data_IF_349289422563
#
_entry.id   IF_349289422563
#
_cell.length_a   1.000
_cell.length_b   1.000
_cell.length_c   1.000
_cell.angle_alpha   90.00
_cell.angle_beta   90.00
_cell.angle_gamma   90.00
#
_symmetry.space_group_name_H-M   'P 1'
#
loop_
_entity.id
_entity.type
_entity.pdbx_description
1 polymer ?
#
# COMPACT_ATOMS: atom_id res chain seq x y z
N UNK A 1 26.01 -11.91 -9.71
CA UNK A 1 24.73 -11.95 -10.28
C UNK A 1 23.93 -13.17 -8.70
N UNK A 2 24.59 -13.84 -8.02
CA UNK A 2 23.71 -14.77 -7.14
C UNK A 2 23.75 -13.43 -5.83
N UNK A 3 24.35 -13.18 -5.90
CA UNK A 3 24.21 -12.44 -4.46
C UNK A 3 23.26 -11.13 -4.24
N UNK A 4 23.77 -10.08 -5.71
CA UNK A 4 22.73 -9.01 -6.01
C UNK A 4 21.02 -9.83 -6.01
N UNK A 5 21.01 -10.91 -6.59
CA UNK A 5 19.53 -11.47 -6.33
C UNK A 5 19.24 -11.99 -4.64
N UNK A 6 19.92 -12.71 -4.03
CA UNK A 6 19.70 -12.54 -2.93
C UNK A 6 19.54 -11.42 -1.82
N UNK A 7 20.69 -10.42 -1.97
CA UNK A 7 19.78 -9.03 -1.75
C UNK A 7 18.68 -8.24 -2.20
N UNK A 8 18.17 -8.58 -2.96
CA UNK A 8 16.91 -8.05 -3.65
C UNK A 8 15.74 -8.83 -3.03
N UNK A 9 15.92 -10.17 -3.43
CA UNK A 9 15.21 -11.04 -2.94
C UNK A 9 14.56 -10.89 -1.51
N UNK A 10 15.71 -10.66 -0.51
CA UNK A 10 15.58 -10.69 1.15
C UNK A 10 14.93 -8.98 1.14
N UNK A 11 15.12 -7.90 0.19
CA UNK A 11 14.47 -6.92 0.57
C UNK A 11 12.89 -6.32 0.08
N UNK A 12 12.55 -7.24 -0.85
CA UNK A 12 11.15 -7.82 -1.17
C UNK A 12 10.67 -8.55 -0.29
N UNK A 13 11.00 -10.06 0.11
CA UNK A 13 10.23 -10.75 1.42
C UNK A 13 10.26 -10.02 2.45
N UNK A 14 11.18 -9.37 3.12
CA UNK A 14 11.06 -8.56 4.42
C UNK A 14 10.12 -7.34 4.23
N UNK A 15 9.58 -7.00 3.01
CA UNK A 15 8.20 -6.27 2.94
C UNK A 15 8.94 -4.46 3.16
N UNK A 16 10.28 -4.57 2.84
CA UNK A 16 11.07 -3.30 3.37
C UNK A 16 10.60 -2.36 1.93
N UNK A 17 10.27 -2.94 0.10
CA UNK A 17 9.67 -2.40 -0.57
C UNK A 17 8.76 -1.54 -0.67
N UNK A 18 7.79 -2.42 -0.26
CA UNK A 18 6.55 -2.19 -0.10
C UNK A 18 6.31 -1.09 1.60
N UNK A 19 7.11 -1.03 2.42
CA UNK A 19 7.39 0.14 3.26
C UNK A 19 7.88 1.12 2.46
N UNK A 20 8.50 1.28 1.45
CA UNK A 20 9.41 2.26 0.70
C UNK A 20 8.17 3.42 0.14
N UNK A 21 7.25 2.57 -0.49
CA UNK A 21 5.88 3.08 -1.35
C UNK A 21 5.28 3.64 -0.41
N UNK A 22 4.82 3.22 0.86
CA UNK A 22 3.70 3.77 1.70
C UNK A 22 4.20 5.22 2.08
N UNK A 23 5.72 5.04 2.64
CA UNK A 23 6.65 6.31 3.20
C UNK A 23 6.12 7.39 1.82
N UNK A 24 6.61 6.46 0.69
CA UNK A 24 6.78 7.80 -0.43
C UNK A 24 5.72 8.75 -0.26
N UNK A 25 3.96 7.39 -0.48
CA UNK A 25 2.72 8.10 -0.12
C UNK A 25 2.85 9.24 0.51
N UNK A 26 3.11 8.87 1.99
CA UNK A 26 2.86 10.12 3.03
C UNK A 26 3.89 10.90 2.67
N UNK A 27 4.99 10.86 1.92
CA UNK A 27 6.03 12.11 1.33
C UNK A 27 5.04 13.11 0.49
N UNK A 28 4.52 12.07 -0.82
CA UNK A 28 3.25 12.81 -1.72
C UNK A 28 2.31 13.48 -0.83
N UNK A 29 1.82 13.31 0.10
CA UNK A 29 0.46 13.98 1.28
C UNK A 29 1.34 14.98 1.54
N UNK A 30 2.58 14.98 2.35
CA UNK A 30 2.66 15.92 2.88
C UNK A 30 3.36 17.16 1.72
N UNK A 31 3.75 16.82 0.39
CA UNK A 31 3.83 17.85 -0.46
C UNK A 31 2.82 18.70 -0.69
N UNK A 32 1.83 17.89 -0.65
CA UNK A 32 0.25 17.80 -1.64
C UNK A 32 -0.08 19.01 -0.60
N UNK A 33 0.12 19.23 0.70
CA UNK A 33 -0.94 19.73 1.18
C UNK A 33 0.45 20.64 1.96
N UNK A 34 1.38 20.76 1.57
CA UNK A 34 2.55 22.05 1.83
C UNK A 34 2.46 21.57 3.22
N UNK A 35 2.79 20.44 3.90
CA UNK A 35 2.98 20.13 5.43
C UNK A 35 4.23 20.16 5.54
N UNK A 36 4.88 20.90 6.68
CA UNK A 36 6.35 20.40 6.99
C UNK A 36 6.95 19.23 7.04
N UNK A 37 8.05 18.96 6.67
CA UNK A 37 9.10 17.64 6.66
C UNK A 37 8.85 16.60 7.65
N UNK A 38 7.82 16.70 8.47
CA UNK A 38 7.32 15.49 9.67
C UNK A 38 7.99 14.39 9.43
N UNK A 39 9.02 14.14 9.62
CA UNK A 39 9.88 12.60 9.19
C UNK A 39 8.87 11.56 10.54
N UNK A 40 8.47 12.08 11.54
CA UNK A 40 7.60 10.66 12.19
C UNK A 40 6.66 9.88 12.08
N UNK A 41 5.62 10.74 11.16
CA UNK A 41 4.35 9.85 10.80
C UNK A 41 4.69 9.40 9.17
N UNK A 42 5.80 9.52 7.94
CA UNK A 42 6.62 9.14 6.99
C UNK A 42 7.51 7.80 7.92
N UNK A 43 7.96 8.15 8.87
CA UNK A 43 8.85 6.77 9.40
C UNK A 43 7.50 5.88 10.10
N UNK A 44 6.77 6.31 10.75
CA UNK A 44 5.51 5.46 11.82
C UNK A 44 5.22 4.64 10.48
N UNK A 45 4.37 5.04 9.44
CA UNK A 45 3.97 4.59 8.34
C UNK A 45 4.95 3.50 7.57
N UNK A 46 6.48 4.03 7.51
CA UNK A 46 7.34 2.94 6.96
C UNK A 46 7.14 1.56 7.60
N UNK A 47 7.68 2.17 8.83
CA UNK A 47 8.00 0.88 10.26
C UNK A 47 6.95 -0.28 10.26
N UNK A 48 5.58 0.92 10.20
CA UNK A 48 4.67 0.10 10.73
C UNK A 48 4.14 -1.15 9.34
N UNK A 49 4.54 -0.44 7.89
CA UNK A 49 3.99 -1.69 7.08
C UNK A 49 4.85 -2.59 6.55
N UNK A 50 6.45 -2.48 7.23
CA UNK A 50 7.73 -3.55 7.64
C UNK A 50 7.00 -4.82 8.52
N UNK A 51 6.06 -4.18 9.72
CA UNK A 51 5.52 -4.96 10.50
C UNK A 51 4.62 -5.90 10.12
N UNK A 52 3.12 -4.47 9.59
CA UNK A 52 2.31 -5.53 9.09
C UNK A 52 2.52 -6.00 8.32
N UNK A 53 2.78 -6.37 7.12
CA UNK A 53 3.13 -7.07 5.86
C UNK A 53 3.74 -8.31 6.19
N UNK A 54 4.82 -8.19 7.07
CA UNK A 54 5.52 -9.07 7.46
C UNK A 54 4.68 -10.22 8.44
N UNK A 55 4.03 -9.59 9.49
CA UNK A 55 3.16 -10.51 9.84
C UNK A 55 1.81 -11.06 8.93
N UNK A 56 1.30 -10.36 8.06
CA UNK A 56 0.27 -11.18 7.28
C UNK A 56 1.09 -12.61 7.11
N UNK A 57 2.22 -12.15 6.37
CA UNK A 57 3.40 -13.03 5.14
C UNK A 57 3.70 -13.88 6.11
N UNK A 58 3.77 -14.31 7.28
CA UNK A 58 4.68 -15.10 7.51
C UNK A 58 3.97 -15.38 9.25
N UNK A 59 2.84 -15.06 9.73
CA UNK A 59 2.37 -15.22 10.69
C UNK A 59 2.00 -17.06 11.54
N UNK A 60 1.02 -17.62 10.00
CA UNK A 60 1.14 -18.99 9.74
C UNK A 60 2.53 -19.70 10.43
N UNK A 61 3.17 -19.73 9.13
CA UNK A 61 5.11 -20.23 9.37
C UNK A 61 5.40 -19.76 10.69
N UNK A 62 5.01 -18.71 11.17
CA UNK A 62 5.90 -18.32 12.75
C UNK A 62 5.02 -19.16 13.87
N UNK A 63 3.49 -19.62 13.74
CA UNK A 63 2.49 -20.38 14.63
C UNK A 63 2.62 -21.92 14.12
N UNK A 64 3.15 -22.09 12.91
CA UNK A 64 3.82 -23.39 12.94
C UNK A 64 4.67 -24.35 13.50
N UNK A 65 5.18 -24.83 14.43
CA UNK A 65 6.18 -24.90 15.62
C UNK A 65 7.22 -26.12 14.72
N UNK A 66 6.98 -25.85 13.53
CA UNK A 66 8.02 -26.88 12.54
C UNK A 66 9.53 -26.11 13.20
N UNK A 67 10.60 -27.03 13.75
CA UNK A 67 11.85 -27.43 13.95
C UNK A 67 13.18 -26.75 13.21
N UNK A 68 12.60 -26.35 12.04
CA UNK A 68 13.49 -26.21 11.03
C UNK A 68 13.16 -24.22 10.12
N UNK A 69 13.20 -23.68 11.10
CA UNK A 69 12.91 -21.67 10.38
C UNK A 69 14.31 -21.83 9.56
N UNK A 70 13.82 -21.58 8.67
CA UNK A 70 15.19 -21.04 7.78
C UNK A 70 15.68 -19.71 8.19
N UNK A 71 17.30 -19.77 7.59
CA UNK A 71 18.16 -18.35 8.13
C UNK A 71 17.54 -16.92 8.16
N UNK A 72 17.16 -17.32 6.69
CA UNK A 72 15.92 -15.72 5.98
C UNK A 72 15.04 -15.45 6.58
N UNK A 73 14.24 -16.51 6.85
CA UNK A 73 13.04 -16.16 8.17
C UNK A 73 13.30 -15.41 9.55
N UNK A 74 14.28 -16.07 10.01
CA UNK A 74 14.79 -15.39 11.34
C UNK A 74 15.21 -14.26 11.30
N UNK A 75 15.92 -13.87 9.98
CA UNK A 75 16.14 -11.99 9.82
C UNK A 75 15.29 -11.08 9.32
N UNK A 76 14.46 -12.03 8.72
CA UNK A 76 13.26 -11.11 8.86
C UNK A 76 12.01 -10.76 10.11
N UNK A 77 11.92 -11.79 10.92
CA UNK A 77 11.39 -11.62 12.32
C UNK A 77 12.55 -10.52 13.04
N UNK A 78 13.65 -10.66 12.98
CA UNK A 78 14.40 -9.83 13.65
C UNK A 78 14.12 -7.98 12.95
N UNK A 79 14.52 -8.24 11.80
CA UNK A 79 13.85 -6.65 11.26
C UNK A 79 12.82 -6.30 11.96
N UNK A 80 11.81 -7.51 11.61
CA UNK A 80 10.13 -6.74 12.69
C UNK A 80 10.34 -6.78 13.49
N UNK A 81 10.89 -6.89 14.61
CA UNK A 81 11.49 -7.24 15.89
C UNK A 81 11.52 -5.20 16.29
N UNK A 82 12.92 -5.11 15.74
CA UNK A 82 13.84 -3.39 15.28
C UNK A 82 12.24 -3.02 14.84
N UNK A 83 11.83 -3.34 13.67
CA UNK A 83 11.13 -2.32 13.12
C UNK A 83 9.98 -1.83 14.50
N UNK A 84 9.05 -2.50 14.90
CA UNK A 84 8.43 -2.65 15.87
C UNK A 84 8.87 -1.47 17.44
N UNK A 85 10.37 -1.91 17.37
CA UNK A 85 10.80 -0.96 18.37
C UNK A 85 10.45 0.50 17.57
N UNK A 86 10.96 0.61 16.06
CA UNK A 86 10.42 1.91 15.81
C UNK A 86 9.43 2.43 15.53
N UNK A 87 8.56 2.01 14.90
CA UNK A 87 6.40 1.51 15.58
C UNK A 87 6.48 2.67 16.45
N UNK A 88 6.57 1.85 18.06
CA UNK A 88 6.76 2.66 18.96
C UNK A 88 7.50 3.59 19.41
N UNK A 89 8.54 4.19 19.05
CA UNK A 89 9.23 5.29 18.78
C UNK A 89 8.59 6.43 18.25
N UNK A 90 7.82 6.29 16.84
CA UNK A 90 7.47 7.23 16.10
C UNK A 90 5.77 7.59 16.54
N UNK A 91 5.04 6.10 17.04
CA UNK A 91 3.89 6.97 17.58
C UNK A 91 3.68 7.46 18.47
N UNK A 92 5.09 7.32 19.52
CA UNK A 92 4.61 8.60 20.95
C UNK A 92 5.26 9.61 20.58
N UNK A 93 5.38 9.81 19.04
CA UNK A 93 5.62 11.58 18.66
C UNK A 93 4.29 12.16 17.89
N UNK A 94 3.50 11.07 17.41
CA UNK A 94 2.73 11.73 16.87
C UNK A 94 1.42 12.20 17.67
N UNK A 95 0.82 13.14 17.01
CA UNK A 95 -0.40 14.22 17.82
C UNK A 95 -1.52 12.99 18.55
N UNK A 96 -1.95 13.18 19.64
CA UNK A 96 -2.81 12.31 20.75
C UNK A 96 -3.88 11.95 19.53
N UNK A 97 -4.68 12.75 18.98
CA UNK A 97 -5.81 12.78 18.15
C UNK A 97 -5.16 11.44 16.70
N UNK A 98 -3.97 11.70 16.51
CA UNK A 98 -2.79 10.95 15.12
C UNK A 98 -3.21 9.30 16.01
N UNK A 99 -2.43 9.04 17.29
CA UNK A 99 -2.58 7.94 17.74
C UNK A 99 -3.63 7.23 17.89
N UNK A 100 -4.80 7.51 17.85
CA UNK A 100 -6.25 7.21 18.78
C UNK A 100 -6.37 6.45 17.16
N UNK A 101 -6.89 7.34 16.04
CA UNK A 101 -6.95 7.32 14.37
C UNK A 101 -5.90 6.16 14.02
N UNK A 102 -4.86 6.22 14.03
CA UNK A 102 -3.67 5.13 14.45
C UNK A 102 -4.05 3.60 14.86
N UNK A 103 -4.72 3.72 16.02
CA UNK A 103 -5.05 2.39 16.97
C UNK A 103 -5.91 1.73 15.97
N UNK A 104 -6.95 2.89 15.63
CA UNK A 104 -8.22 2.44 14.80
C UNK A 104 -8.08 1.31 13.36
N UNK A 105 -6.97 2.23 12.78
CA UNK A 105 -6.57 1.62 11.41
C UNK A 105 -5.51 0.38 11.72
N UNK A 106 -4.87 0.07 13.01
CA UNK A 106 -4.44 -0.65 13.70
C UNK A 106 -5.43 -1.74 13.98
N UNK A 107 -6.44 -1.89 14.32
CA UNK A 107 -7.69 -2.51 14.79
C UNK A 107 -8.03 -3.37 13.56
N UNK A 108 -8.87 -2.32 12.31
CA UNK A 108 -9.31 -2.98 11.50
C UNK A 108 -8.07 -3.44 10.71
N UNK A 109 -7.06 -3.53 10.55
CA UNK A 109 -5.82 -4.32 10.10
C UNK A 109 -5.83 -5.93 10.59
N UNK A 110 -6.03 -5.66 11.82
CA UNK A 110 -6.20 -7.09 12.52
C UNK A 110 -6.64 -7.61 12.48
N UNK A 111 -8.35 -7.04 12.76
CA UNK A 111 -9.33 -7.59 12.73
C UNK A 111 -10.27 -8.32 11.10
N UNK A 112 -9.13 -7.55 9.69
CA UNK A 112 -9.06 -8.29 8.88
C UNK A 112 -8.38 -9.07 8.53
N UNK A 113 -7.34 -9.20 9.14
CA UNK A 113 -5.99 -10.52 9.02
C UNK A 113 -6.20 -11.67 10.09
N UNK A 114 -6.73 -11.37 11.09
CA UNK A 114 -7.28 -12.28 11.71
C UNK A 114 -8.65 -13.20 12.03
N UNK A 115 -8.19 -14.43 12.87
CA UNK A 115 -9.44 -15.33 12.64
C UNK A 115 -10.13 -14.99 14.18
N UNK A 116 -10.42 -13.71 14.31
CA UNK A 116 -11.34 -13.40 15.72
C UNK A 116 -12.47 -14.35 16.10
N UNK A 117 -13.10 -14.89 15.60
CA UNK A 117 -14.51 -15.82 15.44
C UNK A 117 -14.11 -16.77 15.40
N UNK A 118 -13.87 -18.31 15.98
CA UNK A 118 -14.24 -19.45 16.62
C UNK A 118 -15.36 -19.74 15.02
N UNK A 119 -14.79 -20.70 13.61
CA UNK A 119 -15.41 -21.08 13.35
C UNK A 119 -16.07 -20.01 11.83
N UNK A 120 -15.55 -18.94 11.72
CA UNK A 120 -16.06 -18.24 10.22
C UNK A 120 -13.85 -17.78 10.08
N UNK A 121 -14.65 -17.70 8.54
CA UNK A 121 -13.69 -17.11 7.07
C UNK A 121 -13.04 -15.54 7.72
N UNK A 122 -11.88 -15.43 8.47
CA UNK A 122 -11.42 -14.07 8.20
C UNK A 122 -11.93 -12.98 7.27
N UNK A 123 -12.42 -11.63 7.44
CA UNK A 123 -12.35 -10.72 6.49
C UNK A 123 -11.32 -10.87 5.58
N UNK A 124 -10.49 -11.56 5.57
CA UNK A 124 -9.44 -11.74 4.58
C UNK A 124 -9.41 -12.52 3.46
N UNK A 125 -10.44 -13.51 3.90
CA UNK A 125 -11.02 -14.39 2.56
C UNK A 125 -12.56 -13.82 2.24
N UNK A 126 -13.17 -12.36 2.59
CA UNK A 126 -14.48 -12.47 2.31
C UNK A 126 -14.29 -12.05 0.65
N UNK A 127 -15.20 -12.48 -0.13
CA UNK A 127 -15.15 -12.05 -1.29
C UNK A 127 -15.50 -10.92 -2.01
N UNK A 128 -14.72 -10.62 -2.91
CA UNK A 128 -14.91 -9.12 -3.47
C UNK A 128 -14.88 -7.99 -2.49
N UNK A 129 -14.65 -8.04 -1.10
CA UNK A 129 -14.41 -6.75 -0.12
C UNK A 129 -13.03 -6.58 0.39
N UNK A 130 -12.12 -7.41 -0.05
CA UNK A 130 -10.59 -7.22 0.47
C UNK A 130 -10.36 -5.89 -0.01
N UNK A 131 -9.82 -6.17 -1.74
CA UNK A 131 -9.55 -4.76 -2.06
C UNK A 131 -9.74 -3.39 -1.61
N UNK A 132 -11.04 -3.19 -1.31
CA UNK A 132 -11.90 -2.19 -0.78
C UNK A 132 -11.48 -1.77 0.92
N UNK A 133 -11.34 -2.65 1.41
CA UNK A 133 -10.68 -2.89 2.53
C UNK A 133 -9.14 -2.24 2.90
N UNK A 134 -8.26 -3.08 2.19
CA UNK A 134 -6.79 -2.84 2.34
C UNK A 134 -6.98 -1.36 1.05
N UNK A 135 -7.27 -0.82 0.51
CA UNK A 135 -7.58 0.61 -0.13
C UNK A 135 -7.76 1.77 0.66
N UNK A 136 -8.76 1.10 1.73
CA UNK A 136 -9.11 2.06 2.73
C UNK A 136 -8.14 2.47 4.00
N UNK A 137 -7.42 1.29 3.77
CA UNK A 137 -6.08 1.41 5.03
C UNK A 137 -5.01 2.08 4.75
N UNK A 138 -4.70 2.05 3.18
CA UNK A 138 -3.83 2.93 2.58
C UNK A 138 -3.95 4.86 2.50
N UNK A 139 -5.61 4.83 2.08
CA UNK A 139 -6.03 6.11 2.48
C UNK A 139 -5.40 6.50 3.75
N UNK A 140 -5.74 5.68 4.65
CA UNK A 140 -5.75 6.23 5.92
C UNK A 140 -4.82 6.23 6.75
N UNK A 141 -3.44 5.39 6.56
CA UNK A 141 -2.08 5.52 6.90
C UNK A 141 -1.07 6.51 5.67
N UNK A 142 -1.61 6.98 4.61
CA UNK A 142 -0.48 7.33 3.87
C UNK A 142 -1.17 8.93 3.83
N UNK A 143 -2.47 9.34 3.97
CA UNK A 143 -3.16 10.55 3.94
C UNK A 143 -3.80 11.19 5.03
N UNK A 144 -4.87 10.44 5.58
CA UNK A 144 -5.73 10.42 6.81
C UNK A 144 -4.47 11.13 7.64
N UNK A 145 -3.66 10.06 8.30
CA UNK A 145 -2.64 10.32 9.62
C UNK A 145 -1.68 11.43 9.29
N UNK A 146 -0.91 11.69 8.35
CA UNK A 146 0.14 12.58 8.29
C UNK A 146 -1.18 14.58 8.21
N UNK A 147 -2.33 13.92 7.57
CA UNK A 147 -3.08 15.26 7.47
C UNK A 147 -3.57 15.83 8.80
N UNK A 148 -4.00 14.76 9.72
CA UNK A 148 -4.60 15.20 11.21
C UNK A 148 -3.20 15.47 12.20
N UNK A 149 -1.90 14.95 11.79
CA UNK A 149 -1.09 14.67 12.56
C UNK A 149 -0.52 16.13 12.37
N UNK A 150 -0.36 16.87 10.83
CA UNK A 150 -0.14 17.99 10.66
C UNK A 150 -1.33 18.96 11.52
N UNK A 151 -2.07 19.05 11.84
CA UNK A 151 -3.33 20.05 12.50
C UNK A 151 -3.84 20.47 10.82
N UNK A 152 -3.94 20.11 9.59
CA UNK A 152 -4.33 20.45 8.93
C UNK A 152 -6.03 20.35 8.70
N UNK A 153 -6.28 21.65 7.99
CA UNK A 153 -8.15 21.45 8.30
C UNK A 153 -8.98 20.42 7.57
N UNK A 154 -9.57 19.54 8.06
CA UNK A 154 -10.29 18.99 6.74
C UNK A 154 -11.33 19.96 5.55
N UNK A 155 -11.00 19.96 4.49
CA UNK A 155 -11.45 20.53 3.34
C UNK A 155 -12.13 19.69 2.01
N UNK A 156 -12.22 20.54 1.03
CA UNK A 156 -13.27 19.78 0.19
C UNK A 156 -11.79 19.12 -0.78
N UNK A 157 -10.84 19.16 -0.33
CA UNK A 157 -9.43 18.90 -1.16
C UNK A 157 -8.60 17.93 -0.55
N UNK A 158 -8.92 17.59 0.72
CA UNK A 158 -8.86 16.58 1.36
C UNK A 158 -9.76 14.73 1.42
N UNK A 159 -11.09 15.37 0.49
CA UNK A 159 -12.00 14.20 0.21
C UNK A 159 -11.60 13.68 -1.60
N UNK A 160 -11.40 14.92 -2.09
CA UNK A 160 -10.66 14.55 -3.27
C UNK A 160 -9.51 13.83 -3.10
N UNK A 161 -8.19 14.05 -2.07
CA UNK A 161 -7.41 13.26 -2.58
C UNK A 161 -7.71 11.85 -1.57
N UNK A 162 -8.51 12.23 -1.05
CA UNK A 162 -8.92 10.46 -0.77
C UNK A 162 -9.79 9.79 -1.60
N UNK A 163 -10.17 9.68 -2.20
CA UNK A 163 -10.80 9.49 -3.79
C UNK A 163 -10.12 9.28 -4.94
N UNK A 164 -8.82 9.58 -4.64
CA UNK A 164 -7.64 9.40 -5.76
C UNK A 164 -6.86 8.72 -5.04
N UNK A 165 -6.37 8.75 -3.81
CA UNK A 165 -5.71 7.76 -3.26
C UNK A 165 -6.16 6.66 -3.35
N UNK A 166 -7.49 5.82 -3.05
CA UNK A 166 -8.02 5.23 -3.03
C UNK A 166 -8.01 4.61 -4.61
N UNK A 167 -8.69 5.29 -5.12
CA UNK A 167 -8.21 5.03 -6.71
C UNK A 167 -6.75 4.04 -7.27
N UNK A 168 -5.77 4.78 -6.38
CA UNK A 168 -4.63 5.00 -7.25
C UNK A 168 -4.16 3.27 -6.64
N UNK A 169 -4.61 3.35 -5.42
CA UNK A 169 -4.56 2.39 -4.93
C UNK A 169 -5.64 0.92 -4.93
N UNK A 170 -6.15 1.00 -5.27
CA UNK A 170 -6.96 -0.03 -5.99
C UNK A 170 -6.61 -0.23 -7.28
N UNK A 171 -6.12 0.42 -8.43
CA UNK A 171 -5.68 0.07 -9.20
C UNK A 171 -4.07 -0.57 -9.27
N UNK A 172 -3.56 0.14 -8.05
CA UNK A 172 -2.51 -0.80 -7.88
C UNK A 172 -2.72 -2.28 -7.92
N UNK A 173 -3.82 -2.78 -6.80
CA UNK A 173 -4.04 -4.31 -6.31
C UNK A 173 -4.54 -4.53 -7.96
N UNK A 174 -5.27 -4.27 -8.24
CA UNK A 174 -5.82 -5.23 -9.47
C UNK A 174 -4.76 -5.63 -10.59
N UNK A 175 -3.43 -4.73 -10.29
CA UNK A 175 -2.32 -5.38 -11.35
C UNK A 175 -2.09 -6.92 -10.31
N UNK A 176 -2.28 -6.90 -8.84
CA UNK A 176 -1.79 -7.97 -8.03
C UNK A 176 -2.75 -9.24 -8.59
N UNK A 177 -4.04 -8.73 -8.29
CA UNK A 177 -5.02 -10.08 -8.67
C UNK A 177 -4.81 -10.64 -9.99
N UNK A 178 -4.49 -9.83 -11.03
CA UNK A 178 -4.20 -10.13 -12.30
C UNK A 178 -3.13 -11.13 -12.26
N UNK A 179 -2.21 -11.18 -12.11
CA UNK A 179 -1.26 -11.74 -11.68
C UNK A 179 -1.04 -12.73 -10.82
N UNK A 180 -1.74 -13.08 -9.89
CA UNK A 180 -2.20 -14.23 -8.71
C UNK A 180 -3.51 -14.78 -9.13
N UNK A 181 -4.19 -14.45 -10.09
CA UNK A 181 -5.31 -15.39 -10.54
C UNK A 181 -5.54 -16.61 -10.64
N UNK A 182 -3.78 -17.33 -11.32
CA UNK A 182 -3.75 -18.84 -11.63
C UNK A 182 -3.50 -19.26 -9.98
N UNK A 183 -3.17 -18.47 -8.93
CA UNK A 183 -2.90 -19.76 -7.87
C UNK A 183 -4.16 -19.04 -6.39
N UNK A 184 -4.70 -17.75 -6.71
CA UNK A 184 -5.98 -17.58 -6.46
C UNK A 184 -7.07 -18.68 -6.17
N UNK A 185 -6.88 -18.67 -4.64
CA UNK A 185 -8.38 -19.44 -4.35
C UNK A 185 -9.36 -19.43 -5.09
N UNK A 186 -10.51 -20.38 -6.11
CA UNK A 186 -11.66 -19.75 -6.71
C UNK A 186 -12.68 -19.10 -5.63
N UNK A 187 -12.86 -19.39 -4.80
CA UNK A 187 -13.85 -18.78 -3.83
C UNK A 187 -13.62 -17.67 -3.04
N UNK A 188 -12.79 -16.66 -3.55
CA UNK A 188 -12.19 -15.39 -3.00
C UNK A 188 -12.72 -14.49 -4.16
N UNK A 189 -13.46 -14.78 -5.10
CA UNK A 189 -14.09 -13.74 -6.03
C UNK A 189 -13.24 -12.86 -6.07
N UNK A 190 -12.18 -12.68 -6.85
CA UNK A 190 -11.28 -11.67 -6.75
C UNK A 190 -12.16 -10.44 -7.80
N UNK A 191 -11.78 -9.31 -8.38
CA UNK A 191 -12.39 -8.50 -9.41
C UNK A 191 -12.00 -9.08 -11.08
N UNK A 192 -10.65 -9.79 -11.35
CA UNK A 192 -10.25 -10.74 -12.20
C UNK A 192 -11.14 -12.47 -12.31
N UNK A 193 -11.70 -12.83 -11.34
CA UNK A 193 -12.53 -13.53 -11.08
C UNK A 193 -13.63 -13.64 -11.16
N UNK A 194 -14.66 -11.97 -10.74
CA UNK A 194 -15.91 -12.19 -11.36
C UNK A 194 -16.04 -11.50 -12.59
N UNK A 195 -15.28 -10.54 -12.91
CA UNK A 195 -15.58 -9.99 -14.44
C UNK A 195 -14.63 -10.22 -15.42
N UNK A 196 -13.30 -11.29 -15.23
CA UNK A 196 -12.18 -11.95 -16.35
C UNK A 196 -11.70 -10.69 -16.17
N UNK A 197 -10.22 -11.33 -16.50
CA UNK A 197 -8.71 -9.96 -17.01
C UNK A 197 -9.42 -9.03 -17.99
N UNK A 198 -9.81 -8.87 -19.18
CA UNK A 198 -9.97 -8.17 -20.19
C UNK A 198 -10.66 -6.84 -19.32
N UNK A 199 -12.00 -7.39 -18.77
CA UNK A 199 -12.60 -6.10 -17.76
C UNK A 199 -12.26 -5.77 -16.85
N UNK A 200 -11.58 -6.08 -16.08
CA UNK A 200 -10.29 -5.37 -15.07
C UNK A 200 -9.35 -4.10 -15.37
N UNK A 201 -9.20 -4.98 -16.44
CA UNK A 201 -7.83 -3.90 -17.04
C UNK A 201 -8.69 -2.35 -17.52
N UNK A 202 -9.92 -2.83 -18.29
CA UNK A 202 -11.02 -1.68 -18.66
C UNK A 202 -11.43 -0.73 -17.41
N UNK A 203 -11.53 -1.49 -16.52
CA UNK A 203 -12.20 -1.00 -15.35
C UNK A 203 -10.60 -0.02 -14.93
N UNK A 204 -9.98 -0.94 -14.15
CA UNK A 204 -8.76 0.10 -14.05
C UNK A 204 -8.30 1.49 -14.82
N UNK A 205 -8.02 1.13 -16.35
CA UNK A 205 -8.22 2.77 -17.00
C UNK A 205 -9.25 3.27 -16.89
N UNK A 206 -10.48 3.30 -17.14
CA UNK A 206 -11.35 4.08 -16.61
C UNK A 206 -11.23 4.99 -15.16
N UNK A 207 -10.72 4.42 -14.17
CA UNK A 207 -10.48 4.74 -12.67
C UNK A 207 -9.30 5.38 -13.08
N UNK A 208 -8.10 5.14 -13.62
CA UNK A 208 -7.23 5.73 -13.99
C UNK A 208 -7.73 7.30 -14.81
N UNK A 209 -8.28 7.06 -15.56
CA UNK A 209 -8.96 8.48 -16.66
C UNK A 209 -9.39 9.75 -15.03
N UNK A 210 -10.41 8.68 -14.18
CA UNK A 210 -10.80 9.40 -12.53
C UNK A 210 -10.23 10.39 -12.16
N UNK A 211 -9.30 9.61 -11.70
CA UNK A 211 -7.95 9.79 -10.76
C UNK A 211 -7.09 11.12 -11.48
N UNK A 212 -7.20 11.14 -13.00
CA UNK A 212 -6.66 12.29 -13.37
C UNK A 212 -7.19 13.80 -13.12
N UNK A 213 -8.76 13.40 -13.65
CA UNK A 213 -9.59 14.39 -14.15
C UNK A 213 -10.07 15.02 -12.57
N UNK A 214 -9.71 14.18 -11.72
CA UNK A 214 -10.25 14.71 -10.04
C UNK A 214 -9.35 16.07 -9.84
N UNK A 215 -7.66 15.76 -10.02
CA UNK A 215 -6.79 16.97 -10.15
C UNK A 215 -7.19 18.34 -10.60
N UNK A 216 -8.37 18.39 -11.67
CA UNK A 216 -8.82 19.18 -11.71
C UNK A 216 -9.93 20.85 -10.78
N UNK A 217 -10.50 19.87 -10.38
CA UNK A 217 -10.93 20.14 -9.41
C UNK A 217 -10.75 20.24 -7.87
N UNK A 218 -9.23 20.40 -7.28
CA UNK A 218 -9.28 20.98 -6.68
C UNK A 218 -8.79 22.59 -6.31
N UNK A 219 -8.81 22.90 -5.09
CA UNK A 219 -8.97 24.67 -5.30
C UNK A 219 -7.82 25.29 -5.57
N UNK A 220 -6.60 24.61 -5.14
CA UNK A 220 -5.32 25.15 -5.67
C UNK A 220 -4.80 24.55 -7.14
N UNK A 221 -4.81 25.01 -8.34
CA UNK A 221 -4.50 24.15 -9.32
C UNK A 221 -2.52 24.37 -9.76
N UNK A 222 -2.36 22.93 -9.92
CA UNK A 222 -0.82 23.29 -9.94
C UNK A 222 -0.35 22.24 -11.05
N UNK A 223 0.23 23.30 -11.90
CA UNK A 223 0.21 22.69 -13.39
C UNK A 223 1.61 21.35 -13.42
N UNK A 224 2.74 21.37 -12.78
CA UNK A 224 3.69 20.57 -12.27
C UNK A 224 2.88 19.18 -11.98
N UNK A 225 1.90 19.54 -10.30
CA UNK A 225 1.20 18.34 -10.30
C UNK A 225 0.46 17.43 -11.27
N UNK A 226 0.08 18.55 -12.23
CA UNK A 226 -0.90 18.02 -13.04
C UNK A 226 0.42 17.10 -14.58
N UNK A 227 1.04 17.40 -14.61
CA UNK A 227 2.02 16.86 -15.31
C UNK A 227 2.40 15.71 -14.62
N UNK A 228 3.37 15.61 -13.54
CA UNK A 228 3.90 14.49 -13.04
C UNK A 228 2.59 13.19 -12.43
N UNK A 229 0.75 13.34 -12.67
CA UNK A 229 -0.15 12.93 -12.88
C UNK A 229 -0.13 12.12 -14.13
N UNK A 230 -0.33 12.75 -15.05
CA UNK A 230 -0.27 12.28 -16.17
C UNK A 230 1.09 11.47 -16.53
N UNK A 231 1.90 11.83 -16.34
CA UNK A 231 3.10 10.70 -16.40
C UNK A 231 2.50 9.35 -15.37
N UNK A 232 1.80 9.40 -14.02
CA UNK A 232 1.70 8.28 -13.20
C UNK A 232 1.01 7.87 -13.71
N UNK A 233 -0.07 8.34 -14.60
CA UNK A 233 -1.41 7.49 -14.80
C UNK A 233 -0.99 6.75 -16.10
N UNK A 234 -0.09 7.23 -17.23
CA UNK A 234 0.12 6.71 -18.35
C UNK A 234 1.06 5.34 -17.64
N UNK A 235 1.72 5.46 -16.70
CA UNK A 235 3.09 4.26 -16.26
C UNK A 235 2.38 2.99 -15.61
N UNK A 236 1.01 3.37 -15.14
CA UNK A 236 0.17 2.53 -13.99
C UNK A 236 -0.85 1.78 -15.21
N UNK A 237 -1.38 2.43 -16.14
CA UNK A 237 -1.79 1.88 -17.50
C UNK A 237 -1.33 0.62 -17.87
N UNK A 238 0.00 1.37 -18.40
CA UNK A 238 1.04 0.40 -19.14
C UNK A 238 1.29 -0.88 -17.82
N UNK A 239 1.70 -0.75 -17.14
CA UNK A 239 1.53 -1.62 -15.68
C UNK A 239 0.74 -2.81 -15.82
N UNK A 240 -0.41 -1.90 -16.07
CA UNK A 240 -2.15 -3.07 -16.02
C UNK A 240 -2.35 -3.36 -17.22
N UNK A 241 -2.51 -2.72 -18.98
CA UNK A 241 -1.81 -3.52 -19.87
C UNK A 241 -1.10 -4.30 -20.22
N UNK A 242 -0.06 -4.59 -19.79
CA UNK A 242 0.69 -5.76 -19.09
C UNK A 242 0.61 -7.09 -18.46
N UNK A 243 -0.17 -6.72 -17.49
CA UNK A 243 -0.01 -7.73 -16.33
C UNK A 243 -1.28 -8.50 -17.16
N UNK A 244 -0.32 -9.58 -16.70
CA UNK A 244 -0.94 -11.50 -16.90
C UNK A 244 -0.46 -12.28 -15.81
N UNK A 245 -1.04 -13.95 -15.69
CA UNK A 245 -0.47 -14.80 -15.04
C UNK A 245 0.90 -15.25 -15.45
N UNK A 246 1.52 -15.16 -16.64
CA UNK A 246 2.53 -15.89 -17.56
C UNK A 246 3.42 -14.33 -16.48
N UNK A 247 3.19 -13.23 -16.15
CA UNK A 247 4.58 -12.28 -15.47
C UNK A 247 5.29 -12.61 -14.31
N UNK A 248 6.69 -12.33 -14.51
CA UNK A 248 7.09 -12.84 -13.00
C UNK A 248 6.87 -12.49 -11.41
N UNK A 249 7.34 -12.72 -10.41
CA UNK A 249 6.70 -11.95 -9.09
C UNK A 249 7.49 -10.18 -9.15
N UNK A 250 8.63 -10.14 -9.54
CA UNK A 250 9.34 -8.70 -9.74
C UNK A 250 8.44 -8.06 -10.45
N UNK A 251 7.70 -8.23 -11.27
CA UNK A 251 6.52 -7.31 -12.14
C UNK A 251 6.00 -6.72 -10.98
N UNK A 252 4.88 -7.27 -10.00
CA UNK A 252 4.11 -6.70 -9.25
C UNK A 252 4.98 -6.43 -7.85
N UNK A 253 5.51 -7.35 -6.94
CA UNK A 253 6.56 -6.96 -5.92
C UNK A 253 7.90 -6.14 -6.15
N UNK A 254 7.82 -5.44 -7.25
CA UNK A 254 8.85 -5.02 -7.33
C UNK A 254 8.44 -3.73 -8.40
N UNK A 255 8.36 -3.63 -9.53
CA UNK A 255 8.10 -2.99 -10.06
C UNK A 255 6.69 -1.92 -10.28
N UNK A 256 5.40 -2.86 -9.57
CA UNK A 256 4.46 -2.31 -9.64
C UNK A 256 4.67 -1.14 -8.16
N UNK A 257 5.09 -2.13 -7.29
CA UNK A 257 5.01 -1.83 -5.82
C UNK A 257 5.61 -0.76 -6.10
N UNK A 258 6.84 0.08 -6.79
CA UNK A 258 7.83 0.91 -7.49
C UNK A 258 7.07 2.30 -7.49
N UNK A 259 5.86 2.13 -8.41
CA UNK A 259 5.00 3.19 -8.72
C UNK A 259 5.02 4.81 -7.72
N UNK A 260 4.59 4.43 -6.43
CA UNK A 260 4.56 5.62 -5.39
C UNK A 260 6.16 6.16 -5.59
N UNK A 261 6.93 5.28 -5.16
CA UNK A 261 8.49 5.87 -4.89
C UNK A 261 8.62 6.92 -6.28
N UNK A 262 8.75 6.29 -7.30
CA UNK A 262 8.63 6.75 -8.65
C UNK A 262 7.70 8.14 -8.64
N UNK A 263 6.89 7.94 -8.20
CA UNK A 263 5.60 9.32 -7.96
C UNK A 263 6.31 10.42 -7.47
N UNK A 264 6.56 10.00 -6.11
CA UNK A 264 7.52 10.69 -4.80
C UNK A 264 8.46 11.45 -5.49
N UNK A 265 9.48 10.63 -6.40
CA UNK A 265 10.98 10.81 -7.05
C UNK A 265 10.75 12.13 -8.18
N UNK A 266 9.89 11.97 -9.12
CA UNK A 266 9.07 13.27 -9.78
C UNK A 266 9.38 14.25 -9.32
N UNK A 267 8.42 14.32 -7.55
CA UNK A 267 7.97 15.65 -7.78
C UNK A 267 9.18 16.46 -6.67
N UNK A 268 10.05 15.41 -6.19
CA UNK A 268 11.52 16.04 -5.54
C UNK A 268 12.09 16.60 -6.69
N UNK A 269 12.02 16.07 -7.94
CA UNK A 269 13.24 16.72 -8.66
C UNK A 269 12.68 17.63 -9.76
N UNK A 270 11.65 17.97 -9.72
CA UNK A 270 10.93 18.87 -11.01
C UNK A 270 10.48 20.15 -10.33
#
# INVERSE_FOLDING_TARGET
MKIFKLVLDFYINSSIHVALSCYALVKMTQHMFHIPYEEPVANFAFFGTVVGYNFVKYDALARSKKNNIRKELKMIILLSIISLVFVAYYFFQLQRITQIIAITFLSVTLLYTLPFFPNRKNARNWAGVKIYIVSLCWVGVTLALPIVNAEIDITADFFLKCIQRFILIFVLILVFEILDLAKDDPHLQTVPQQIGVKKTKILGWILMVVFYFLELFKSNFDQKQLVVNFVLVVLLSLFLLFASHKKSKYYTSFWVEAVPIFWWLMVVFI
#
